data_IF_261002199299
#
_entry.id   IF_261002199299
#
_cell.length_a   1.000
_cell.length_b   1.000
_cell.length_c   1.000
_cell.angle_alpha   90.00
_cell.angle_beta   90.00
_cell.angle_gamma   90.00
#
_symmetry.space_group_name_H-M   'P 1'
#
loop_
_entity.id
_entity.type
_entity.pdbx_description
1 polymer ?
#
# COMPACT_ATOMS: atom_id res chain seq x y z
N UNK A 1 68.22 -1.97 8.31
CA UNK A 1 68.63 -0.47 7.47
C UNK A 1 67.05 0.70 7.24
N UNK A 2 67.20 1.33 8.40
CA UNK A 2 66.84 2.14 7.84
C UNK A 2 65.16 2.58 7.48
N UNK A 3 65.03 3.02 8.24
CA UNK A 3 63.70 4.39 8.78
C UNK A 3 63.35 5.37 7.50
N UNK A 4 61.95 5.74 7.26
CA UNK A 4 61.51 6.94 6.81
C UNK A 4 59.88 7.08 6.96
N UNK A 5 59.00 7.30 8.07
CA UNK A 5 58.96 8.61 8.17
C UNK A 5 58.63 9.71 7.12
N UNK A 6 57.52 9.41 6.86
CA UNK A 6 56.80 11.55 6.23
C UNK A 6 55.22 11.26 7.21
N UNK A 7 55.52 12.43 7.98
CA UNK A 7 54.58 13.15 8.35
C UNK A 7 54.06 13.97 7.33
N UNK A 8 52.58 14.21 7.13
CA UNK A 8 52.33 15.56 6.54
C UNK A 8 51.30 15.91 7.15
N UNK A 9 51.64 17.33 7.55
CA UNK A 9 50.98 18.31 8.08
C UNK A 9 49.79 18.50 7.45
N UNK A 10 48.72 18.02 8.48
CA UNK A 10 47.44 19.09 8.08
C UNK A 10 47.45 20.35 8.60
N UNK A 11 47.44 21.66 7.91
CA UNK A 11 46.78 22.61 8.35
C UNK A 11 45.79 23.10 9.33
N UNK A 12 45.52 23.19 10.76
CA UNK A 12 44.37 23.66 10.72
C UNK A 12 43.81 25.18 10.33
N UNK A 13 42.92 25.89 9.61
CA UNK A 13 42.72 26.69 9.22
C UNK A 13 40.98 26.88 10.46
N UNK A 14 41.78 27.86 11.53
CA UNK A 14 40.54 28.41 12.78
C UNK A 14 40.19 29.03 11.89
N UNK A 15 38.94 29.19 11.16
CA UNK A 15 37.84 30.45 10.80
C UNK A 15 37.12 30.18 12.09
N UNK A 16 37.73 31.72 13.07
CA UNK A 16 36.59 32.35 13.87
C UNK A 16 35.46 32.88 13.48
N UNK A 17 34.11 31.82 13.29
CA UNK A 17 33.20 32.65 13.03
C UNK A 17 32.38 33.52 14.43
N UNK A 18 32.18 34.06 14.50
CA UNK A 18 31.30 34.52 15.73
C UNK A 18 29.99 34.67 15.73
N UNK A 19 29.20 33.43 15.88
CA UNK A 19 27.85 33.81 15.70
C UNK A 19 26.98 34.42 16.88
N UNK A 20 26.37 35.69 16.28
CA UNK A 20 25.80 36.10 16.93
C UNK A 20 24.86 35.59 17.53
N UNK A 21 24.00 35.12 18.74
CA UNK A 21 23.62 34.14 19.52
C UNK A 21 22.24 35.25 19.77
N UNK A 22 21.86 35.74 19.09
CA UNK A 22 20.33 36.41 19.15
C UNK A 22 19.39 35.46 20.06
N UNK A 23 19.36 35.40 21.57
CA UNK A 23 18.25 34.46 22.52
C UNK A 23 16.99 34.87 21.80
N UNK A 24 16.75 34.43 20.74
CA UNK A 24 15.02 34.25 20.56
C UNK A 24 14.42 33.61 21.36
N UNK A 25 13.60 34.31 23.01
CA UNK A 25 12.51 33.65 23.89
C UNK A 25 11.54 32.51 22.91
N UNK A 26 11.57 31.63 23.18
CA UNK A 26 10.86 30.52 23.02
C UNK A 26 9.24 30.65 23.21
N UNK A 27 8.56 31.27 22.41
CA UNK A 27 7.02 31.61 22.13
C UNK A 27 6.20 30.20 22.72
N UNK A 28 5.75 30.15 24.21
CA UNK A 28 4.82 29.30 24.60
C UNK A 28 3.76 29.12 23.71
N UNK A 29 3.79 28.36 22.91
CA UNK A 29 2.87 27.92 21.49
C UNK A 29 1.63 26.99 22.55
N UNK A 30 0.57 28.08 22.70
CA UNK A 30 -0.70 27.79 23.87
C UNK A 30 -0.99 25.97 23.36
N UNK A 31 -1.25 25.16 24.00
CA UNK A 31 -1.56 23.56 24.09
C UNK A 31 -3.18 23.67 24.09
N UNK A 32 -3.37 24.06 22.98
CA UNK A 32 -4.87 23.59 22.43
C UNK A 32 -5.57 22.34 22.49
N UNK A 33 -6.11 22.42 23.72
CA UNK A 33 -6.92 20.68 24.08
C UNK A 33 -7.88 20.24 22.88
N UNK A 34 -8.19 18.98 23.12
CA UNK A 34 -8.90 18.07 22.73
C UNK A 34 -8.38 17.65 21.34
N UNK A 35 -8.27 16.31 21.08
CA UNK A 35 -8.17 15.48 20.15
C UNK A 35 -10.00 15.03 20.21
N UNK A 36 -11.06 15.66 19.12
CA UNK A 36 -11.75 14.75 19.01
C UNK A 36 -11.57 13.54 18.63
N UNK A 37 -12.71 12.29 19.67
CA UNK A 37 -12.29 11.06 19.00
C UNK A 37 -12.45 10.90 17.32
N UNK A 38 -11.53 10.28 16.74
CA UNK A 38 -11.68 10.13 15.47
C UNK A 38 -13.50 9.16 15.41
N UNK A 39 -14.23 9.83 14.63
CA UNK A 39 -15.29 9.09 14.52
C UNK A 39 -15.10 7.73 13.00
N UNK A 40 -15.37 6.84 14.10
CA UNK A 40 -15.15 5.36 13.00
C UNK A 40 -15.54 5.87 11.38
N UNK A 41 -14.21 5.29 10.75
CA UNK A 41 -14.31 5.42 9.63
C UNK A 41 -15.73 4.92 8.92
N UNK A 42 -16.79 5.38 8.19
CA UNK A 42 -17.87 4.77 7.15
C UNK A 42 -17.09 3.82 6.22
N UNK A 43 -17.64 2.70 5.96
CA UNK A 43 -16.86 1.83 5.18
C UNK A 43 -16.39 2.30 3.91
N UNK A 44 -17.17 3.13 3.62
CA UNK A 44 -16.85 4.50 1.75
C UNK A 44 -15.72 4.71 2.06
N UNK A 45 -15.57 5.32 2.83
CA UNK A 45 -14.06 6.48 3.37
C UNK A 45 -12.81 4.93 3.37
N UNK A 46 -12.47 4.04 4.06
CA UNK A 46 -11.86 3.32 4.42
C UNK A 46 -10.94 3.00 2.89
N UNK A 47 -12.07 2.67 1.95
CA UNK A 47 -12.12 1.58 0.41
C UNK A 47 -11.14 2.83 -0.58
N UNK A 48 -11.98 4.22 -0.03
CA UNK A 48 -11.38 5.37 -0.85
C UNK A 48 -9.73 5.70 -0.11
N UNK A 49 -9.45 5.51 0.94
CA UNK A 49 -8.01 6.14 1.80
C UNK A 49 -6.79 4.73 0.83
N UNK A 50 -7.98 3.40 0.94
CA UNK A 50 -7.16 2.40 0.04
C UNK A 50 -6.10 2.49 -1.00
N UNK A 51 -7.51 3.69 -1.89
CA UNK A 51 -6.64 3.76 -3.29
C UNK A 51 -4.86 4.63 -2.94
N UNK A 52 -4.58 5.36 -2.24
CA UNK A 52 -3.51 5.92 -2.12
C UNK A 52 -2.16 5.11 -1.62
N UNK A 53 -2.78 3.58 -1.24
CA UNK A 53 -2.18 2.32 -0.91
C UNK A 53 -1.64 1.25 -1.68
N UNK A 54 -2.73 1.25 -2.58
CA UNK A 54 -3.08 -0.08 -3.33
C UNK A 54 -2.99 0.54 -5.12
N UNK A 55 -1.61 1.06 -5.60
CA UNK A 55 -1.91 0.76 -7.35
C UNK A 55 -1.97 -0.31 -8.53
N UNK A 56 -2.22 -1.97 -7.43
CA UNK A 56 -2.60 -2.69 -7.80
C UNK A 56 -4.11 -3.25 -7.98
N UNK A 57 -4.57 -3.67 -8.53
CA UNK A 57 -6.00 -4.28 -8.57
C UNK A 57 -6.20 -5.37 -8.24
N UNK A 58 -7.55 -4.95 -7.29
CA UNK A 58 -8.30 -6.21 -6.24
C UNK A 58 -9.29 -7.03 -6.97
N UNK A 59 -8.78 -8.05 -7.22
CA UNK A 59 -9.39 -8.86 -8.35
C UNK A 59 -10.22 -9.92 -7.81
N UNK A 60 -10.16 -10.14 -6.50
CA UNK A 60 -10.68 -11.49 -5.27
C UNK A 60 -12.52 -10.91 -5.45
N UNK A 61 -12.35 -9.76 -4.84
CA UNK A 61 -13.71 -9.68 -4.28
C UNK A 61 -14.54 -9.13 -5.24
N UNK A 62 -13.80 -8.42 -6.92
CA UNK A 62 -14.78 -8.55 -8.16
C UNK A 62 -15.50 -9.93 -8.42
N UNK A 63 -14.29 -11.13 -8.70
CA UNK A 63 -14.87 -12.39 -8.88
C UNK A 63 -15.50 -13.23 -8.25
N UNK A 64 -15.84 -12.84 -7.16
CA UNK A 64 -16.53 -13.32 -5.98
C UNK A 64 -17.89 -12.89 -6.20
N UNK A 65 -18.32 -11.35 -6.31
CA UNK A 65 -19.22 -10.77 -6.65
C UNK A 65 -19.93 -11.01 -7.52
N UNK A 66 -19.09 -10.51 -8.81
CA UNK A 66 -19.15 -11.14 -10.23
C UNK A 66 -20.07 -13.11 -10.23
N UNK A 67 -19.48 -13.83 -9.72
CA UNK A 67 -19.82 -14.74 -9.84
C UNK A 67 -21.39 -15.31 -9.18
N UNK A 68 -21.68 -14.19 -7.75
CA UNK A 68 -22.92 -14.24 -7.07
C UNK A 68 -23.37 -12.98 -7.94
N UNK A 69 -23.25 -12.56 -8.73
CA UNK A 69 -24.74 -11.71 -9.55
C UNK A 69 -24.09 -12.16 -11.15
N UNK A 70 -24.91 -13.31 -11.42
CA UNK A 70 -25.35 -14.20 -13.18
C UNK A 70 -24.29 -14.67 -13.17
N UNK A 71 -22.95 -14.76 -12.80
CA UNK A 71 -21.79 -15.54 -12.74
C UNK A 71 -21.39 -15.17 -14.33
N UNK A 72 -21.07 -13.68 -14.96
CA UNK A 72 -20.73 -13.39 -16.30
C UNK A 72 -19.08 -14.37 -17.19
N UNK A 73 -18.31 -14.63 -16.00
CA UNK A 73 -17.48 -15.06 -16.55
C UNK A 73 -17.62 -16.23 -16.27
N UNK A 74 -18.39 -17.16 -16.56
CA UNK A 74 -19.12 -18.11 -16.43
C UNK A 74 -17.89 -19.44 -15.75
N UNK A 75 -17.65 -18.76 -14.33
CA UNK A 75 -16.37 -19.75 -13.83
C UNK A 75 -17.23 -21.47 -13.41
N UNK A 76 -16.68 -22.38 -13.47
CA UNK A 76 -17.12 -23.33 -12.99
C UNK A 76 -17.45 -23.53 -11.61
N UNK A 77 -17.93 -24.45 -11.16
CA UNK A 77 -18.05 -24.40 -9.59
C UNK A 77 -16.75 -24.96 -8.54
N UNK A 78 -15.62 -25.66 -9.43
CA UNK A 78 -14.85 -26.28 -9.03
C UNK A 78 -13.55 -24.81 -9.43
N UNK A 79 -13.44 -23.83 -10.02
CA UNK A 79 -12.79 -22.75 -10.23
C UNK A 79 -13.01 -21.61 -9.42
N UNK A 80 -14.18 -21.57 -8.83
CA UNK A 80 -14.94 -20.42 -7.95
C UNK A 80 -14.45 -21.16 -6.39
N UNK A 81 -14.82 -22.25 -5.97
CA UNK A 81 -13.94 -23.15 -4.77
C UNK A 81 -12.74 -22.68 -4.72
N UNK A 82 -12.07 -23.33 -5.20
CA UNK A 82 -10.45 -23.04 -5.74
C UNK A 82 -10.05 -21.15 -5.26
N UNK A 83 -10.65 -20.12 -5.79
CA UNK A 83 -10.58 -18.66 -5.43
C UNK A 83 -11.42 -18.57 -4.30
N UNK A 84 -12.61 -19.11 -3.48
CA UNK A 84 -12.94 -18.77 -2.14
C UNK A 84 -11.87 -19.03 -1.20
N UNK A 85 -11.23 -20.67 -1.17
CA UNK A 85 -10.13 -21.06 -0.59
C UNK A 85 -8.97 -20.09 -0.22
N UNK A 86 -8.86 -19.62 -1.81
CA UNK A 86 -7.41 -18.92 -1.04
C UNK A 86 -7.82 -17.28 -1.05
N UNK A 87 -8.80 -16.96 -1.10
CA UNK A 87 -9.12 -15.66 -0.83
C UNK A 87 -9.60 -15.84 0.58
N UNK A 88 -10.14 -16.69 1.45
CA UNK A 88 -9.79 -17.17 2.81
C UNK A 88 -8.40 -17.40 3.86
N UNK A 89 -7.76 -18.23 2.94
CA UNK A 89 -6.26 -18.02 3.75
C UNK A 89 -5.21 -17.30 3.19
N UNK A 90 -5.58 -15.90 2.59
CA UNK A 90 -4.32 -15.01 2.46
C UNK A 90 -5.34 -13.24 2.56
N UNK A 91 -6.59 -13.32 2.73
CA UNK A 91 -7.02 -12.14 3.02
C UNK A 91 -6.78 -11.88 4.39
N UNK A 92 -6.68 -12.42 5.50
CA UNK A 92 -6.53 -11.46 7.31
C UNK A 92 -5.03 -11.18 7.24
N UNK A 93 -4.50 -12.23 6.44
CA UNK A 93 -2.80 -11.33 6.56
C UNK A 93 -2.61 -10.57 5.45
N UNK A 94 -3.47 -10.02 4.45
CA UNK A 94 -3.22 -8.74 3.75
C UNK A 94 -4.25 -7.31 4.83
N UNK A 95 -5.23 -8.16 4.83
CA UNK A 95 -6.23 -7.27 6.29
C UNK A 95 -4.99 -6.23 7.13
N UNK A 96 -4.12 -7.31 8.05
CA UNK A 96 -3.82 -6.99 8.59
C UNK A 96 -2.35 -6.36 8.37
N UNK A 97 -1.59 -6.41 7.42
CA UNK A 97 -1.02 -5.91 6.40
C UNK A 97 -0.81 -4.20 6.24
N UNK A 98 -2.02 -4.39 5.33
CA UNK A 98 -2.89 -3.10 5.65
C UNK A 98 -3.42 -2.21 6.97
N UNK A 99 -3.82 -2.70 7.96
CA UNK A 99 -4.05 -2.10 8.97
C UNK A 99 -2.68 -1.57 9.40
N UNK A 100 -1.51 -2.63 9.34
CA UNK A 100 -0.14 -1.81 9.66
C UNK A 100 0.13 -0.42 9.27
N UNK A 101 0.18 -0.32 7.76
CA UNK A 101 0.61 0.78 6.81
C UNK A 101 -0.31 1.75 7.61
N UNK A 102 -1.89 1.80 7.92
CA UNK A 102 -1.82 2.69 8.29
C UNK A 102 -2.28 3.29 10.09
N UNK A 103 -1.52 2.27 10.83
CA UNK A 103 -0.54 2.51 11.94
C UNK A 103 0.52 3.68 11.93
N UNK A 104 1.04 2.89 11.12
CA UNK A 104 2.66 3.17 10.64
C UNK A 104 2.30 4.75 9.89
N UNK A 105 1.58 4.96 9.32
CA UNK A 105 1.41 6.42 9.07
C UNK A 105 0.89 7.76 10.04
N UNK A 106 -0.33 7.02 10.34
CA UNK A 106 -0.91 7.78 11.52
C UNK A 106 0.01 7.73 12.82
N UNK A 107 1.64 7.12 13.13
CA UNK A 107 2.60 7.20 13.68
C UNK A 107 3.13 8.33 13.55
N UNK A 108 3.72 8.22 12.33
CA UNK A 108 4.53 8.90 11.67
C UNK A 108 4.09 10.13 11.67
N UNK A 109 2.70 10.48 11.23
CA UNK A 109 2.09 12.24 11.39
C UNK A 109 1.77 12.81 12.69
N UNK A 110 1.90 11.41 13.82
CA UNK A 110 1.52 11.76 15.34
C UNK A 110 3.03 12.42 15.70
N UNK A 111 4.33 11.74 14.87
CA UNK A 111 5.38 12.10 15.50
C UNK A 111 5.70 13.40 15.02
N UNK A 112 5.79 13.85 13.55
CA UNK A 112 5.74 15.04 13.07
C UNK A 112 4.95 16.55 13.76
N UNK A 113 3.89 16.08 14.16
CA UNK A 113 3.31 17.16 14.80
C UNK A 113 3.77 17.38 16.35
N UNK A 114 4.29 16.37 16.79
CA UNK A 114 4.96 16.46 18.27
C UNK A 114 6.41 16.88 17.99
N UNK A 115 6.79 16.70 16.96
CA UNK A 115 8.13 17.67 16.45
C UNK A 115 9.19 16.90 17.16
N UNK A 116 8.86 15.48 16.58
CA UNK A 116 10.16 14.46 16.84
C UNK A 116 11.03 14.85 15.76
N UNK A 117 12.61 14.41 15.89
CA UNK A 117 13.33 13.92 15.09
C UNK A 117 12.72 13.52 13.87
N UNK A 118 13.50 14.12 12.80
CA UNK A 118 13.54 13.86 11.45
C UNK A 118 13.98 11.82 10.78
N UNK A 119 15.10 11.91 11.77
CA UNK A 119 15.60 10.69 10.91
C UNK A 119 14.66 9.48 11.63
N UNK A 120 14.33 9.36 13.12
CA UNK A 120 12.77 8.73 13.84
C UNK A 120 11.70 8.70 12.71
N UNK A 121 11.09 10.11 12.17
CA UNK A 121 10.17 9.66 11.40
C UNK A 121 10.40 8.95 10.11
N UNK A 122 11.71 9.09 9.32
CA UNK A 122 12.04 8.55 8.04
C UNK A 122 11.85 6.81 8.38
N UNK A 123 12.34 6.69 9.76
CA UNK A 123 12.70 4.84 9.97
C UNK A 123 10.81 4.25 10.13
N UNK A 124 10.12 5.29 10.49
CA UNK A 124 8.57 4.94 10.66
C UNK A 124 8.34 4.53 8.95
N UNK A 125 8.56 5.44 8.53
CA UNK A 125 8.06 5.70 7.11
C UNK A 125 8.66 4.68 6.22
N UNK A 126 9.73 4.36 6.25
CA UNK A 126 10.67 3.27 5.38
C UNK A 126 10.06 1.92 5.82
N UNK A 127 9.24 1.49 6.82
CA UNK A 127 8.94 0.49 7.74
C UNK A 127 7.72 0.14 6.99
N UNK A 128 6.64 1.64 6.61
CA UNK A 128 5.27 1.78 5.99
C UNK A 128 5.98 1.21 4.51
N UNK A 129 6.62 1.45 4.00
CA UNK A 129 6.93 1.04 2.63
C UNK A 129 7.63 -0.46 2.66
N UNK A 130 8.33 -1.14 2.88
CA UNK A 130 8.26 -2.09 3.57
C UNK A 130 7.41 -2.98 4.03
N UNK A 131 6.02 -2.73 4.29
CA UNK A 131 4.75 -3.16 4.26
C UNK A 131 4.09 -3.13 3.05
N UNK A 132 4.23 -1.46 2.12
CA UNK A 132 3.59 -1.89 1.49
C UNK A 132 4.11 -2.52 -0.07
N UNK A 133 5.16 -2.97 0.08
CA UNK A 133 5.83 -3.54 -0.87
C UNK A 133 5.48 -4.94 -0.68
N UNK A 134 5.02 -5.60 0.94
CA UNK A 134 4.81 -6.70 0.80
C UNK A 134 3.13 -6.96 0.29
N UNK A 135 2.50 -6.11 0.41
CA UNK A 135 1.06 -6.14 -0.23
C UNK A 135 1.23 -5.69 -1.45
N UNK A 136 1.76 -5.13 -2.46
CA UNK A 136 2.01 -5.36 -3.64
C UNK A 136 2.32 -6.85 -4.00
N UNK A 137 3.40 -7.44 -3.40
CA UNK A 137 4.00 -8.94 -3.53
C UNK A 137 2.76 -9.76 -3.54
N UNK A 138 1.87 -9.56 -2.63
CA UNK A 138 0.76 -10.45 -1.93
C UNK A 138 -0.39 -10.15 -3.67
N UNK A 139 -0.45 -8.76 -3.93
CA UNK A 139 -0.81 -9.31 -5.09
C UNK A 139 -0.88 -9.58 -6.44
N UNK A 140 0.50 -9.33 -6.48
CA UNK A 140 0.82 -9.82 -7.61
C UNK A 140 1.11 -11.76 -7.57
N UNK A 141 1.03 -11.97 -6.32
CA UNK A 141 0.58 -13.14 -5.90
C UNK A 141 -0.71 -13.74 -6.46
N UNK A 142 -1.68 -12.96 -5.64
CA UNK A 142 -2.86 -12.96 -5.88
C UNK A 142 -3.31 -13.29 -7.77
N UNK A 143 -2.77 -12.31 -8.19
CA UNK A 143 -2.74 -12.20 -9.85
C UNK A 143 -2.32 -13.39 -10.81
N UNK A 144 -1.06 -13.88 -10.04
CA UNK A 144 -0.87 -15.47 -10.69
C UNK A 144 -1.83 -16.27 -10.73
N UNK A 145 -2.11 -16.35 -9.32
CA UNK A 145 -3.09 -17.25 -8.93
C UNK A 145 -4.45 -17.28 -9.70
N UNK A 146 -4.98 -16.43 -9.52
CA UNK A 146 -5.92 -15.80 -10.79
C UNK A 146 -5.28 -16.45 -11.95
N UNK A 147 -4.74 -16.45 -12.45
CA UNK A 147 -4.25 -16.27 -14.20
C UNK A 147 -4.28 -17.98 -13.97
N UNK A 148 -4.07 -19.21 -12.72
CA UNK A 148 -3.55 -20.35 -13.20
C UNK A 148 -5.05 -21.07 -12.96
N UNK A 149 -6.18 -20.28 -12.93
CA UNK A 149 -7.65 -20.54 -12.57
C UNK A 149 -8.35 -20.54 -13.22
N UNK A 150 -8.44 -19.25 -13.88
CA UNK A 150 -9.20 -18.70 -15.09
C UNK A 150 -8.50 -19.16 -16.38
N UNK A 151 -9.34 -19.33 -17.70
CA UNK A 151 -8.70 -19.61 -18.83
C UNK A 151 -8.20 -18.04 -19.19
N UNK A 152 -7.51 -18.14 -20.39
CA UNK A 152 -7.26 -17.03 -21.25
C UNK A 152 -8.36 -15.81 -21.50
N UNK A 153 -9.32 -16.37 -21.83
CA UNK A 153 -10.20 -15.95 -22.13
C UNK A 153 -11.26 -15.62 -20.96
N UNK A 154 -11.71 -16.20 -20.03
CA UNK A 154 -12.00 -15.68 -18.82
C UNK A 154 -11.21 -14.28 -17.82
N UNK A 155 -9.69 -14.75 -18.03
CA UNK A 155 -9.27 -13.71 -17.43
C UNK A 155 -8.99 -12.08 -17.82
N UNK A 156 -9.15 -12.47 -19.52
CA UNK A 156 -9.37 -11.08 -20.36
C UNK A 156 -10.65 -10.44 -20.21
N UNK A 157 -11.36 -10.94 -20.39
CA UNK A 157 -12.91 -10.67 -19.71
C UNK A 157 -12.91 -10.04 -18.36
N UNK A 158 -12.15 -10.58 -17.13
CA UNK A 158 -11.88 -9.84 -16.21
C UNK A 158 -11.28 -8.45 -16.33
N UNK A 159 -10.10 -8.85 -16.82
CA UNK A 159 -9.17 -7.11 -16.55
C UNK A 159 -9.85 -6.33 -17.73
N UNK A 160 -10.61 -6.66 -18.88
CA UNK A 160 -11.36 -5.34 -19.63
C UNK A 160 -12.54 -4.80 -18.92
N UNK A 161 -13.13 -5.89 -18.40
CA UNK A 161 -14.05 -4.41 -16.99
C UNK A 161 -13.73 -4.36 -15.81
N UNK A 162 -12.39 -4.24 -15.97
CA UNK A 162 -12.19 -4.56 -14.43
C UNK A 162 -12.52 -2.99 -13.97
N UNK A 163 -12.47 -2.18 -14.91
CA UNK A 163 -12.22 -0.75 -14.75
C UNK A 163 -13.74 -0.22 -14.63
N UNK A 164 -14.82 -0.90 -14.91
CA UNK A 164 -15.98 -0.10 -15.54
C UNK A 164 -16.87 -1.38 -15.05
N UNK A 165 -17.52 -0.75 -13.80
CA UNK A 165 -18.61 -1.46 -13.01
C UNK A 165 -20.00 -1.39 -13.48
N UNK A 166 -19.92 0.17 -14.66
CA UNK A 166 -21.57 0.10 -15.37
C UNK A 166 -21.72 -0.47 -16.64
N UNK A 167 -20.28 -1.12 -17.18
CA UNK A 167 -20.85 -1.98 -18.25
C UNK A 167 -21.20 -3.24 -18.10
N UNK A 168 -22.80 -3.64 -18.20
CA UNK A 168 -22.69 -4.93 -18.01
C UNK A 168 -22.18 -5.48 -18.59
N UNK A 169 -21.40 -6.88 -18.83
CA UNK A 169 -20.10 -7.53 -19.22
C UNK A 169 -21.15 -8.18 -20.13
N UNK A 170 -20.79 -7.84 -21.71
CA UNK A 170 -21.21 -7.97 -22.77
C UNK A 170 -20.95 -9.68 -22.75
N UNK A 171 -22.09 -10.34 -23.52
CA UNK A 171 -22.86 -11.75 -23.20
C UNK A 171 -21.43 -11.91 -24.33
N UNK A 172 -20.74 -13.11 -24.47
CA UNK A 172 -19.97 -13.25 -25.09
C UNK A 172 -20.40 -14.21 -26.58
N UNK A 173 -20.61 -13.23 -27.98
CA UNK A 173 -20.90 -14.01 -29.06
C UNK A 173 -20.84 -15.02 -29.27
N UNK A 174 -21.99 -15.82 -29.72
CA UNK A 174 -22.62 -17.04 -30.03
C UNK A 174 -21.46 -17.75 -31.17
N UNK A 175 -20.38 -18.73 -30.29
CA UNK A 175 -19.40 -19.44 -31.52
C UNK A 175 -20.01 -19.59 -32.47
N UNK A 176 -19.60 -19.02 -33.80
CA UNK A 176 -19.89 -19.17 -35.52
C UNK A 176 -19.87 -21.05 -35.52
N UNK A 177 -20.86 -21.13 -35.96
CA UNK A 177 -21.41 -22.75 -36.26
C UNK A 177 -21.13 -22.76 -37.81
N UNK A 178 -19.68 -23.69 -37.03
CA UNK A 178 -19.64 -24.62 -38.67
C UNK A 178 -20.40 -25.05 -39.48
N UNK A 179 -20.45 -24.53 -40.51
CA UNK A 179 -21.12 -24.78 -42.06
C UNK A 179 -20.28 -25.93 -42.68
#
# INVERSE_FOLDING_TARGET
MKRFLKLVLFVFATSAFTLSAQAAEPATAPAKTMEKPMKKPSGKRFYHELLHANFMPNLMPKLMRSYKHGNPLKLTKEQYEKLVKFHKENLPNMKAMIKKVMHLEAEARNMALAGKDDKDIIKVGEESLKVRSNIMHGKLKCRAFVRSVLTPEQFKMLADNFHHPKKVMAKPAPAAKAS
#
